data_IF_110851301215
#
_entry.id   IF_110851301215
#
_cell.length_a   1.000
_cell.length_b   1.000
_cell.length_c   1.000
_cell.angle_alpha   90.00
_cell.angle_beta   90.00
_cell.angle_gamma   90.00
#
_symmetry.space_group_name_H-M   'P 1'
#
loop_
_entity.id
_entity.type
_entity.pdbx_description
1 polymer ?
#
# COMPACT_ATOMS: atom_id res chain seq x y z
N UNK A 1 12.48 -6.50 7.51
CA UNK A 1 12.78 -5.31 8.38
C UNK A 1 12.11 -3.81 7.72
N UNK A 2 11.80 -4.36 6.41
CA UNK A 2 11.10 -3.08 5.67
C UNK A 2 9.61 -3.13 5.62
N UNK A 3 8.98 -4.15 6.02
CA UNK A 3 7.34 -3.91 5.91
C UNK A 3 6.84 -2.97 6.55
N UNK A 4 7.22 -2.49 7.70
CA UNK A 4 6.72 -1.87 8.95
C UNK A 4 6.87 -0.04 8.36
N UNK A 5 7.36 -0.01 7.25
CA UNK A 5 7.72 1.66 6.53
C UNK A 5 6.85 1.24 5.28
N UNK A 6 6.69 0.19 4.72
CA UNK A 6 5.93 0.24 2.98
C UNK A 6 4.98 1.37 3.23
N UNK A 7 4.12 2.26 4.12
CA UNK A 7 2.99 3.28 4.22
C UNK A 7 3.51 4.23 4.60
N UNK A 8 4.84 4.56 5.00
CA UNK A 8 5.49 5.74 5.25
C UNK A 8 5.47 6.51 4.17
N UNK A 9 5.27 8.23 4.34
CA UNK A 9 5.73 8.69 3.26
C UNK A 9 7.14 8.70 2.83
N UNK A 10 7.48 8.96 1.64
CA UNK A 10 8.92 8.72 1.15
C UNK A 10 9.86 7.62 1.49
N UNK A 11 9.45 6.60 1.71
CA UNK A 11 10.29 5.07 1.87
C UNK A 11 10.33 4.65 0.50
N UNK A 12 11.71 4.19 0.31
CA UNK A 12 11.63 3.76 -0.63
C UNK A 12 13.13 2.74 -1.00
N UNK A 13 13.01 1.56 -1.92
CA UNK A 13 14.22 0.89 -1.64
C UNK A 13 15.26 1.12 -2.98
N UNK A 14 14.54 2.26 -3.84
CA UNK A 14 15.38 2.30 -5.12
C UNK A 14 15.70 4.06 -4.99
N UNK A 15 16.81 3.96 -5.80
CA UNK A 15 18.10 5.26 -5.44
C UNK A 15 17.02 6.72 -6.00
N UNK A 16 16.48 6.36 -6.95
CA UNK A 16 15.51 7.11 -7.64
C UNK A 16 14.04 6.95 -7.78
N UNK A 17 13.85 6.37 -6.55
CA UNK A 17 12.06 6.19 -6.52
C UNK A 17 11.77 7.22 -5.20
N UNK A 18 10.43 8.47 -5.62
CA UNK A 18 10.25 9.10 -4.49
C UNK A 18 9.71 8.70 -3.18
N UNK A 19 8.83 7.36 -3.35
CA UNK A 19 8.48 6.64 -1.80
C UNK A 19 7.24 7.07 -2.02
N UNK A 20 6.41 7.96 -2.75
CA UNK A 20 4.54 8.28 -2.63
C UNK A 20 3.91 7.03 -2.70
N UNK A 21 3.84 6.49 -3.76
CA UNK A 21 3.43 6.18 -4.88
C UNK A 21 2.16 5.00 -3.55
N UNK A 22 2.93 4.02 -2.82
CA UNK A 22 2.52 3.46 -1.69
C UNK A 22 1.76 4.20 -0.73
N UNK A 23 2.21 5.03 -0.31
CA UNK A 23 1.32 6.03 0.76
C UNK A 23 0.29 6.63 0.12
N UNK A 24 0.25 7.16 -1.04
CA UNK A 24 -1.05 7.88 -1.45
C UNK A 24 -1.99 6.57 -2.17
N UNK A 25 -1.24 5.83 -2.41
CA UNK A 25 -2.66 4.81 -2.50
C UNK A 25 -3.14 4.10 -1.13
N UNK A 26 -2.63 3.68 -0.06
CA UNK A 26 -2.89 3.60 1.35
C UNK A 26 -3.85 4.69 1.92
N UNK A 27 -3.66 6.06 1.46
CA UNK A 27 -4.72 6.98 1.79
C UNK A 27 -5.76 6.92 0.93
N UNK A 28 -5.61 6.89 -0.38
CA UNK A 28 -6.87 7.11 -1.15
C UNK A 28 -7.85 5.63 -0.54
N UNK A 29 -7.50 4.36 -0.54
CA UNK A 29 -7.90 2.93 -0.43
C UNK A 29 -8.67 2.74 1.12
N UNK A 30 -8.16 4.22 1.92
CA UNK A 30 -8.71 4.45 2.97
C UNK A 30 -9.81 5.34 3.05
N UNK A 31 -9.61 6.41 2.32
CA UNK A 31 -10.39 7.56 2.45
C UNK A 31 -11.96 6.83 1.57
N UNK A 32 -11.97 5.52 0.80
CA UNK A 32 -12.81 4.60 0.33
C UNK A 32 -13.74 3.92 0.76
N UNK A 33 -12.98 3.93 2.40
CA UNK A 33 -13.43 3.15 3.76
C UNK A 33 -13.07 1.85 3.09
N UNK A 34 -11.95 1.73 2.68
CA UNK A 34 -11.23 0.42 2.28
C UNK A 34 -9.97 -0.38 3.17
N UNK A 35 -9.25 -1.36 2.46
CA UNK A 35 -7.95 -1.66 3.29
C UNK A 35 -7.37 -2.00 2.29
N UNK A 36 -5.94 -1.41 2.55
CA UNK A 36 -4.95 -2.19 1.58
C UNK A 36 -3.95 -3.07 2.15
N UNK A 37 -3.87 -4.51 1.88
CA UNK A 37 -3.13 -5.13 2.63
C UNK A 37 -2.02 -5.68 1.83
N UNK A 38 -1.00 -6.17 2.72
CA UNK A 38 0.31 -6.26 1.83
C UNK A 38 0.70 -8.13 2.60
N UNK A 39 1.31 -8.72 1.48
CA UNK A 39 1.97 -10.10 1.79
C UNK A 39 3.31 -10.29 1.00
N UNK A 40 3.66 -10.46 1.75
CA UNK A 40 4.97 -10.72 1.13
C UNK A 40 5.63 -12.11 1.02
N UNK A 41 6.11 -12.60 0.25
CA UNK A 41 6.20 -14.09 -0.38
C UNK A 41 7.42 -14.73 -0.92
N UNK A 42 7.56 -15.64 -0.68
CA UNK A 42 9.14 -16.00 -1.49
C UNK A 42 9.14 -15.64 -3.11
N UNK A 43 8.47 -15.18 -3.32
CA UNK A 43 8.54 -14.66 -4.72
C UNK A 43 8.20 -13.41 -5.34
N UNK A 44 8.06 -12.34 -3.90
CA UNK A 44 7.53 -11.29 -4.37
C UNK A 44 6.31 -10.36 -3.51
N UNK A 45 6.36 -9.57 -4.07
CA UNK A 45 4.85 -9.08 -3.35
C UNK A 45 3.70 -9.02 -3.44
N UNK A 46 2.83 -9.01 -2.68
CA UNK A 46 1.52 -9.21 -3.22
C UNK A 46 0.70 -7.88 -2.79
N UNK A 47 -0.32 -6.82 -2.97
CA UNK A 47 -1.33 -6.23 -2.86
C UNK A 47 -2.54 -6.20 -3.14
N UNK A 48 -3.42 -6.25 -1.93
CA UNK A 48 -5.00 -6.56 -2.17
C UNK A 48 -5.54 -5.30 -1.98
N UNK A 49 -6.35 -4.39 -2.15
CA UNK A 49 -7.43 -3.73 -2.44
C UNK A 49 -8.23 -4.38 -1.43
N UNK A 50 -9.15 -3.67 -0.82
CA UNK A 50 -10.29 -4.32 -0.01
C UNK A 50 -11.36 -3.15 -0.01
N UNK A 51 -12.42 -2.74 -0.76
CA UNK A 51 -13.26 -1.84 -0.54
C UNK A 51 -14.85 -2.37 -0.15
N UNK A 52 -15.78 -1.47 0.25
CA UNK A 52 -16.92 -2.02 0.79
C UNK A 52 -17.77 -2.38 -0.56
N UNK A 53 -18.83 -3.33 -0.49
CA UNK A 53 -19.71 -3.30 -1.86
C UNK A 53 -20.08 -2.34 -1.54
N UNK A 54 -20.70 -1.54 -3.06
CA UNK A 54 -21.92 -0.87 -3.10
C UNK A 54 -22.79 -0.94 -2.19
N UNK A 55 -23.88 -0.38 -1.70
CA UNK A 55 -24.89 -0.67 -1.05
C UNK A 55 -26.11 0.35 -1.21
N UNK A 56 -27.14 0.35 -2.15
CA UNK A 56 -28.07 1.49 -2.54
C UNK A 56 -28.84 2.17 -1.83
#
# INVERSE_FOLDING_TARGET
>A
ENRHHLFEPHFTTKETGTGLGLFMSYGIVREHQGQLLFEGTRRGAVFTVVLPPFAE
#
